data_IF_644696748807
#
_entry.id   IF_644696748807
#
_cell.length_a   1.000
_cell.length_b   1.000
_cell.length_c   1.000
_cell.angle_alpha   90.00
_cell.angle_beta   90.00
_cell.angle_gamma   90.00
#
_symmetry.space_group_name_H-M   'P 1'
#
loop_
_entity.id
_entity.type
_entity.pdbx_description
1 polymer ?
#
# COMPACT_ATOMS: atom_id res chain seq x y z
N UNK A 1 25.56 52.89 26.57
CA UNK A 1 26.04 52.10 25.48
C UNK A 1 24.99 51.85 25.33
N UNK A 2 24.17 52.47 24.34
CA UNK A 2 24.11 51.86 22.65
C UNK A 2 24.20 50.49 22.09
N UNK A 3 22.99 50.56 21.59
CA UNK A 3 22.43 49.54 20.50
C UNK A 3 22.83 47.84 20.83
N UNK A 4 21.37 47.58 20.64
CA UNK A 4 20.52 46.73 19.44
C UNK A 4 21.64 45.65 19.07
N UNK A 5 20.71 44.61 19.06
CA UNK A 5 19.87 43.82 18.18
C UNK A 5 19.26 42.43 18.40
N UNK A 6 18.56 41.62 18.37
CA UNK A 6 17.00 42.13 17.45
C UNK A 6 16.52 40.41 17.85
N UNK A 7 15.47 41.18 18.40
CA UNK A 7 14.29 40.09 18.57
C UNK A 7 13.21 39.99 17.37
N UNK A 8 12.86 39.09 16.97
CA UNK A 8 11.86 38.87 15.81
C UNK A 8 12.43 38.73 14.52
N UNK A 9 12.28 38.35 13.74
CA UNK A 9 11.03 37.55 13.02
C UNK A 9 11.00 35.83 12.52
N UNK A 10 10.23 35.32 12.94
CA UNK A 10 9.48 33.94 12.26
C UNK A 10 9.91 34.48 10.86
N UNK A 11 10.11 34.10 9.99
CA UNK A 11 9.63 34.46 8.09
C UNK A 11 9.39 32.96 8.07
N UNK A 12 8.31 32.33 7.85
CA UNK A 12 7.28 31.50 6.95
C UNK A 12 7.78 31.31 5.72
N UNK A 13 8.71 31.18 5.04
CA UNK A 13 8.57 31.11 3.55
C UNK A 13 7.96 29.28 2.88
N UNK A 14 6.59 29.66 3.00
CA UNK A 14 5.72 28.55 2.61
C UNK A 14 6.31 28.95 1.11
N UNK A 15 6.97 27.29 0.57
CA UNK A 15 7.25 27.31 -0.80
C UNK A 15 7.39 25.64 -0.88
N UNK A 16 6.36 24.80 -0.26
CA UNK A 16 6.03 23.67 -0.18
C UNK A 16 5.22 23.72 -1.71
N UNK A 17 5.88 24.02 -3.00
CA UNK A 17 5.19 23.61 -4.27
C UNK A 17 4.29 22.15 -3.83
N UNK A 18 2.93 21.96 -3.61
CA UNK A 18 2.16 21.00 -3.55
C UNK A 18 2.52 20.58 -4.94
N UNK A 19 2.97 19.06 -4.77
CA UNK A 19 2.82 18.36 -6.05
C UNK A 19 1.97 18.05 -5.44
N UNK A 20 0.58 18.36 -6.20
CA UNK A 20 -0.56 17.13 -6.46
C UNK A 20 0.20 15.72 -6.82
N UNK A 21 0.16 15.04 -6.08
CA UNK A 21 0.91 13.42 -6.49
C UNK A 21 -0.92 12.98 -6.74
N UNK A 22 -1.03 13.54 -7.97
CA UNK A 22 -2.05 12.79 -8.29
C UNK A 22 -2.27 11.28 -8.60
N UNK A 23 -2.54 10.42 -7.36
CA UNK A 23 -2.70 9.12 -7.01
C UNK A 23 -3.19 8.33 -8.26
N UNK A 24 -2.21 8.38 -9.63
CA UNK A 24 -2.69 8.05 -10.83
C UNK A 24 -2.52 6.00 -10.01
N UNK A 25 -3.34 5.50 -9.74
CA UNK A 25 -3.49 4.17 -9.25
C UNK A 25 -3.19 3.77 -11.08
N UNK A 26 -1.66 3.56 -10.64
CA UNK A 26 -1.41 2.88 -12.03
C UNK A 26 -2.09 1.58 -12.07
N UNK A 27 -3.10 1.02 -12.94
CA UNK A 27 -3.36 -0.39 -12.92
C UNK A 27 -1.91 -1.27 -13.10
N UNK A 28 -1.34 -1.85 -11.88
CA UNK A 28 -0.54 -2.49 -12.01
C UNK A 28 -1.00 -3.97 -12.90
N UNK A 29 -0.26 -4.03 -14.05
CA UNK A 29 -0.81 -5.26 -14.86
C UNK A 29 -0.07 -5.76 -14.88
N UNK A 30 -0.21 -7.33 -13.90
CA UNK A 30 0.51 -8.53 -14.00
C UNK A 30 0.17 -9.29 -15.29
N UNK A 31 1.40 -9.96 -15.88
CA UNK A 31 1.51 -10.70 -16.82
C UNK A 31 1.63 -11.85 -16.58
N UNK A 32 1.56 -13.26 -17.28
CA UNK A 32 1.64 -14.58 -16.60
C UNK A 32 3.29 -14.91 -16.21
N UNK A 33 4.22 -14.39 -16.77
CA UNK A 33 5.24 -14.69 -16.52
C UNK A 33 5.97 -13.47 -15.66
N UNK A 34 5.45 -12.62 -15.25
CA UNK A 34 5.69 -12.08 -13.81
C UNK A 34 5.17 -12.39 -12.85
N UNK A 35 3.71 -13.22 -12.74
CA UNK A 35 3.01 -14.22 -12.13
C UNK A 35 3.67 -15.85 -11.91
N UNK A 36 5.05 -15.86 -12.25
CA UNK A 36 5.38 -17.49 -12.07
C UNK A 36 4.92 -18.38 -11.13
N UNK A 37 4.14 -18.11 -9.92
CA UNK A 37 3.13 -19.30 -8.84
C UNK A 37 2.00 -19.34 -9.65
N UNK A 38 1.45 -18.74 -10.47
CA UNK A 38 0.41 -19.08 -11.30
C UNK A 38 0.65 -20.60 -12.33
N UNK A 39 1.95 -20.85 -12.70
CA UNK A 39 1.98 -21.93 -13.54
C UNK A 39 2.10 -22.86 -12.64
N UNK A 40 2.38 -22.68 -11.41
CA UNK A 40 2.74 -24.21 -10.47
C UNK A 40 1.27 -24.21 -9.48
N UNK A 41 0.37 -23.21 -9.64
CA UNK A 41 -1.15 -23.32 -9.32
C UNK A 41 -1.79 -24.79 -9.41
N UNK A 42 -2.30 -25.83 -8.82
CA UNK A 42 -3.26 -27.08 -8.86
C UNK A 42 -3.97 -26.44 -9.61
N UNK A 43 -4.54 -27.22 -10.85
CA UNK A 43 -5.60 -27.14 -11.83
C UNK A 43 -7.51 -26.61 -11.08
N UNK A 44 -7.52 -27.23 -10.49
CA UNK A 44 -8.86 -26.76 -9.20
C UNK A 44 -8.66 -25.58 -9.15
N UNK A 45 -7.47 -25.08 -8.52
CA UNK A 45 -7.53 -23.38 -8.24
C UNK A 45 -7.92 -22.49 -9.22
N UNK A 46 -6.77 -22.84 -10.02
CA UNK A 46 -7.39 -22.19 -11.57
C UNK A 46 -8.41 -21.85 -12.15
N UNK A 47 -9.42 -23.57 -12.18
CA UNK A 47 -10.76 -23.37 -12.58
C UNK A 47 -11.59 -22.84 -11.71
N UNK A 48 -11.27 -22.82 -10.04
CA UNK A 48 -12.33 -21.89 -9.07
C UNK A 48 -12.18 -20.43 -9.52
N UNK A 49 -10.96 -19.92 -9.97
CA UNK A 49 -10.81 -18.63 -9.92
C UNK A 49 -11.03 -18.04 -11.26
N UNK A 50 -10.95 -18.86 -12.18
CA UNK A 50 -12.23 -18.54 -13.65
C UNK A 50 -13.37 -18.65 -13.46
N UNK A 51 -14.18 -18.92 -12.69
CA UNK A 51 -15.69 -19.26 -12.31
C UNK A 51 -15.96 -18.06 -11.75
N UNK A 52 -15.04 -17.56 -10.82
CA UNK A 52 -15.32 -16.84 -9.91
C UNK A 52 -15.88 -17.50 -8.40
N UNK A 53 -15.45 -18.52 -8.36
CA UNK A 53 -15.75 -19.36 -6.95
C UNK A 53 -15.18 -18.99 -5.83
N UNK A 54 -13.61 -18.57 -6.52
CA UNK A 54 -12.63 -18.33 -5.56
C UNK A 54 -12.72 -16.67 -5.45
N UNK A 55 -12.57 -15.68 -4.66
CA UNK A 55 -12.03 -14.71 -4.79
C UNK A 55 -10.72 -14.56 -3.90
N UNK A 56 -9.59 -14.30 -5.27
CA UNK A 56 -8.34 -13.99 -4.39
C UNK A 56 -7.91 -12.72 -3.81
N UNK A 57 -8.97 -11.74 -3.89
CA UNK A 57 -8.57 -10.53 -3.03
C UNK A 57 -9.06 -10.59 -2.10
N UNK A 58 -9.47 -11.37 -1.48
CA UNK A 58 -10.40 -12.28 -0.11
C UNK A 58 -8.73 -13.14 0.78
N UNK A 59 -8.17 -13.66 0.02
CA UNK A 59 -7.11 -14.25 0.37
C UNK A 59 -5.72 -13.59 0.45
N UNK A 60 -5.74 -12.68 -0.63
CA UNK A 60 -4.63 -11.55 0.05
C UNK A 60 -4.87 -10.64 0.49
N UNK A 61 -6.10 -10.55 1.32
CA UNK A 61 -5.86 -9.87 2.25
C UNK A 61 -5.75 -10.27 3.58
N UNK A 62 -5.91 -11.81 3.68
CA UNK A 62 -5.79 -12.50 4.60
C UNK A 62 -4.08 -12.79 4.55
N UNK A 63 -3.70 -13.23 3.90
CA UNK A 63 -2.02 -13.30 3.40
C UNK A 63 -1.30 -12.06 3.88
N UNK A 64 -1.70 -11.00 3.91
CA UNK A 64 -0.95 -9.48 4.03
C UNK A 64 -1.21 -9.10 5.36
N UNK A 65 -2.79 -9.70 5.96
CA UNK A 65 -2.93 -9.87 7.66
C UNK A 65 -1.60 -10.91 8.29
N UNK A 66 -1.65 -11.97 7.97
CA UNK A 66 -0.92 -13.10 8.83
C UNK A 66 0.70 -12.13 8.45
N UNK A 67 0.92 -11.67 7.09
CA UNK A 67 2.14 -11.13 7.15
C UNK A 67 2.61 -9.96 7.93
N UNK A 68 1.22 -9.24 8.23
CA UNK A 68 1.97 -7.80 9.35
C UNK A 68 1.96 -6.80 8.34
N UNK A 69 1.23 -6.87 7.19
CA UNK A 69 1.35 -5.47 6.27
C UNK A 69 0.13 -4.93 6.18
N UNK A 70 0.01 -3.87 5.48
CA UNK A 70 -1.32 -2.90 5.37
C UNK A 70 -0.88 -3.04 3.53
N UNK A 71 -1.79 -1.95 3.05
CA UNK A 71 -2.40 -1.81 2.21
C UNK A 71 -1.90 -1.65 0.93
N UNK A 72 -0.75 -0.79 1.42
CA UNK A 72 0.89 0.11 0.56
C UNK A 72 1.81 -1.80 0.75
N UNK A 73 1.82 -2.67 1.58
CA UNK A 73 3.03 -3.65 1.50
C UNK A 73 3.75 -3.35 2.56
N UNK A 74 3.30 -2.38 3.40
CA UNK A 74 4.37 -2.02 4.36
C UNK A 74 4.26 -2.61 5.82
N UNK A 75 5.10 -2.75 6.36
CA UNK A 75 5.41 -3.79 7.23
C UNK A 75 4.46 -2.64 8.80
N UNK A 76 3.33 -3.63 9.13
CA UNK A 76 2.26 -2.33 10.14
C UNK A 76 2.30 -3.37 12.33
N UNK A 77 2.71 -4.48 11.87
CA UNK A 77 2.56 -5.40 12.80
C UNK A 77 1.62 -5.93 12.53
N UNK A 78 1.07 -7.71 13.36
CA UNK A 78 -0.03 -8.40 13.02
C UNK A 78 -1.42 -7.95 13.46
N UNK A 79 -1.02 -6.70 14.61
CA UNK A 79 -2.65 -6.47 15.38
C UNK A 79 -3.03 -5.87 14.53
N UNK A 80 -2.36 -5.02 14.04
CA UNK A 80 -3.04 -3.30 12.91
C UNK A 80 -3.20 -4.09 11.99
N UNK A 81 -2.35 -4.94 11.19
CA UNK A 81 -2.69 -5.51 9.77
C UNK A 81 -3.79 -6.37 9.93
N UNK A 82 -4.53 -7.06 10.92
CA UNK A 82 -5.77 -7.18 11.45
C UNK A 82 -6.52 -6.76 11.79
N UNK A 83 -6.85 -5.38 11.95
CA UNK A 83 -8.01 -4.40 12.06
C UNK A 83 -7.77 -3.46 10.22
N UNK A 84 -6.88 -3.91 9.85
CA UNK A 84 -7.09 -3.54 8.26
C UNK A 84 -7.93 -4.21 7.76
N UNK A 85 -7.51 -5.22 7.76
CA UNK A 85 -8.21 -5.89 6.91
C UNK A 85 -9.66 -7.19 7.51
N UNK A 86 -9.69 -7.07 8.47
CA UNK A 86 -10.67 -7.93 9.40
C UNK A 86 -11.90 -7.63 10.08
N UNK A 87 -11.47 -5.84 10.22
CA UNK A 87 -12.40 -5.25 11.04
C UNK A 87 -14.17 -5.97 10.41
#
# INVERSE_FOLDING_TARGET
MTWLHSKSERQCSTSQRTQEISVITEATTFTVDELGFIQIALNKVLVAVANGELDLNDLARKELANRGLDKQGQWVGFDKANQIYNA
#
